data_IF_246029644525
#
_entry.id   IF_246029644525
#
_cell.length_a   1.000
_cell.length_b   1.000
_cell.length_c   1.000
_cell.angle_alpha   90.00
_cell.angle_beta   90.00
_cell.angle_gamma   90.00
#
_symmetry.space_group_name_H-M   'P 1'
#
loop_
_entity.id
_entity.type
_entity.pdbx_description
1 polymer ?
#
# COMPACT_ATOMS: atom_id res chain seq x y z
N UNK A 1 -3.66 15.10 -19.07
CA UNK A 1 -4.63 15.04 -17.63
C UNK A 1 -3.37 15.42 -16.48
N UNK A 2 -3.75 16.59 -16.02
CA UNK A 2 -3.54 16.26 -14.73
C UNK A 2 -3.89 15.64 -13.65
N UNK A 3 -3.74 14.62 -12.98
CA UNK A 3 -4.56 13.77 -11.92
C UNK A 3 -4.56 14.86 -10.51
N UNK A 4 -5.63 14.53 -10.19
CA UNK A 4 -6.58 15.33 -9.22
C UNK A 4 -5.72 14.56 -7.47
N UNK A 5 -5.85 15.24 -6.75
CA UNK A 5 -5.29 14.62 -5.08
C UNK A 5 -5.91 13.03 -5.03
N UNK A 6 -6.81 13.04 -5.42
CA UNK A 6 -7.43 11.39 -5.27
C UNK A 6 -6.92 10.38 -5.86
N UNK A 7 -6.60 10.41 -7.43
CA UNK A 7 -6.01 9.92 -7.58
C UNK A 7 -4.48 9.12 -7.83
N UNK A 8 -3.66 10.23 -7.05
CA UNK A 8 -2.35 10.02 -6.82
C UNK A 8 -2.38 9.25 -5.75
N UNK A 9 -3.19 9.33 -4.46
CA UNK A 9 -3.05 8.71 -3.31
C UNK A 9 -3.69 7.38 -3.80
N UNK A 10 -4.59 7.08 -4.65
CA UNK A 10 -5.12 6.20 -5.43
C UNK A 10 -3.70 5.06 -5.53
N UNK A 11 -3.27 5.80 -6.88
CA UNK A 11 -2.14 5.26 -6.93
C UNK A 11 -0.55 4.83 -5.63
N UNK A 12 -0.92 5.79 -5.23
CA UNK A 12 0.24 5.64 -4.01
C UNK A 12 0.12 4.55 -3.26
N UNK A 13 -1.58 4.53 -2.74
CA UNK A 13 -1.36 3.06 -2.16
C UNK A 13 -1.43 1.74 -2.96
N UNK A 14 -2.24 1.60 -4.19
CA UNK A 14 -1.65 0.55 -5.17
C UNK A 14 0.00 0.31 -5.31
N UNK A 15 1.22 1.66 -5.01
CA UNK A 15 1.97 1.22 -5.10
C UNK A 15 2.71 0.37 -4.21
N UNK A 16 2.18 1.22 -2.93
CA UNK A 16 2.48 0.27 -1.47
C UNK A 16 2.10 -1.00 -1.47
N UNK A 17 0.58 -1.33 -1.84
CA UNK A 17 0.31 -3.02 -1.83
C UNK A 17 1.23 -3.66 -2.43
N UNK A 18 1.54 -3.30 -3.70
CA UNK A 18 2.35 -3.52 -4.78
C UNK A 18 3.52 -4.48 -3.35
N UNK A 19 4.30 -3.42 -3.09
CA UNK A 19 5.72 -3.67 -2.54
C UNK A 19 5.41 -4.51 -1.01
N UNK A 20 4.07 -4.77 -0.66
CA UNK A 20 4.32 -5.49 0.70
C UNK A 20 3.95 -7.17 -0.26
N UNK A 21 2.78 -7.11 -1.29
CA UNK A 21 2.98 -8.35 -1.46
C UNK A 21 4.31 -8.64 -1.99
N UNK A 22 5.11 -7.78 -3.04
CA UNK A 22 6.31 -8.63 -3.51
C UNK A 22 7.39 -8.79 -1.59
N UNK A 23 7.21 -8.41 -1.07
CA UNK A 23 8.05 -8.26 0.47
C UNK A 23 7.42 -9.67 0.80
N UNK A 24 6.91 -10.58 0.44
CA UNK A 24 6.06 -11.66 1.10
C UNK A 24 5.90 -12.68 -0.25
N UNK A 25 6.63 -12.54 -1.49
CA UNK A 25 6.90 -13.47 -2.38
C UNK A 25 5.45 -13.71 -2.86
N UNK A 26 4.82 -13.04 -2.92
CA UNK A 26 3.67 -13.35 -3.35
C UNK A 26 3.25 -12.71 -4.88
N UNK A 27 2.29 -13.17 -5.47
CA UNK A 27 2.10 -12.83 -6.60
C UNK A 27 1.09 -11.14 -6.62
N UNK A 28 1.69 -10.58 -7.96
CA UNK A 28 0.72 -9.09 -7.78
C UNK A 28 0.11 -8.98 -8.66
N UNK A 29 -1.15 -8.96 -8.71
CA UNK A 29 -2.19 -9.09 -9.34
C UNK A 29 -2.02 -7.53 -10.79
N UNK A 30 -2.60 -7.96 -11.97
CA UNK A 30 -2.68 -7.33 -12.89
C UNK A 30 -3.10 -5.85 -12.67
N UNK A 31 -4.26 -5.70 -12.04
CA UNK A 31 -5.36 -4.37 -11.79
C UNK A 31 -4.18 -3.69 -10.83
N UNK A 32 -3.51 -4.18 -10.13
CA UNK A 32 -2.85 -3.62 -8.93
C UNK A 32 -1.10 -2.79 -9.39
N UNK A 33 -1.00 -3.84 -10.52
CA UNK A 33 0.13 -3.24 -11.50
C UNK A 33 -0.29 -2.00 -12.58
N UNK A 34 -1.76 -2.13 -13.05
CA UNK A 34 -2.04 -1.07 -13.87
C UNK A 34 -2.27 0.56 -13.19
N UNK A 35 -2.98 -0.37 -11.68
CA UNK A 35 -3.22 1.26 -10.88
C UNK A 35 -2.00 1.92 -10.46
N UNK A 36 -0.81 1.10 -10.27
CA UNK A 36 0.16 1.46 -9.41
C UNK A 36 1.03 2.50 -10.65
N UNK A 37 0.94 1.92 -11.94
CA UNK A 37 1.45 2.35 -12.98
C UNK A 37 0.66 3.49 -14.20
N UNK A 38 -0.47 3.55 -14.20
CA UNK A 38 -1.34 4.45 -14.52
C UNK A 38 -2.30 5.26 -13.84
N UNK A 39 -3.03 6.44 -14.48
CA UNK A 39 -4.01 6.97 -13.98
C UNK A 39 -5.20 7.08 -14.64
N UNK A 40 -5.39 5.70 -15.75
CA UNK A 40 -6.31 5.12 -16.20
C UNK A 40 -7.10 4.00 -15.20
N UNK A 41 -6.52 3.36 -14.78
CA UNK A 41 -7.35 2.49 -13.47
C UNK A 41 -7.60 2.50 -12.60
N UNK A 42 -7.66 4.03 -11.53
CA UNK A 42 -7.80 4.14 -10.14
C UNK A 42 -8.41 3.30 -9.73
N UNK A 43 -7.57 1.90 -9.02
CA UNK A 43 -8.61 1.44 -8.10
C UNK A 43 -8.19 1.70 -6.03
N UNK A 44 -9.39 1.70 -5.84
CA UNK A 44 -9.20 1.80 -3.87
C UNK A 44 -8.37 1.24 -3.29
N UNK A 45 -6.99 0.85 -3.21
CA UNK A 45 -6.37 -0.62 -2.46
C UNK A 45 -6.20 -0.26 -0.93
N UNK A 46 -7.71 0.62 -0.34
CA UNK A 46 -7.08 0.92 1.12
C UNK A 46 -7.44 0.12 1.61
N UNK A 47 -8.70 -0.48 1.60
CA UNK A 47 -8.96 -2.08 2.46
C UNK A 47 -8.65 -3.16 2.04
N UNK A 48 -7.70 -3.35 0.75
CA UNK A 48 -6.98 -4.24 0.71
C UNK A 48 -5.21 -4.73 1.26
N UNK A 49 -5.04 -3.57 0.77
CA UNK A 49 -3.24 -3.46 1.84
C UNK A 49 -3.87 -3.23 3.27
N UNK A 50 -4.47 -2.28 4.12
CA UNK A 50 -4.61 -2.85 5.46
C UNK A 50 -5.34 -3.80 5.94
N UNK A 51 -6.18 -4.82 4.99
CA UNK A 51 -6.25 -6.39 5.51
C UNK A 51 -5.06 -6.97 5.48
N UNK A 52 -3.80 -7.01 4.12
CA UNK A 52 -3.00 -7.62 4.30
C UNK A 52 -2.06 -7.22 5.26
N UNK A 53 -2.02 -6.31 5.29
CA UNK A 53 -1.04 -5.91 6.67
C UNK A 53 -1.52 -6.44 8.20
N UNK A 54 -2.86 -6.11 8.51
CA UNK A 54 -3.17 -7.00 9.52
C UNK A 54 -3.31 -8.40 9.82
N UNK A 55 -3.09 -8.88 8.28
CA UNK A 55 -3.15 -10.29 8.38
C UNK A 55 -1.43 -11.22 8.93
N UNK A 56 -0.46 -9.94 8.36
CA UNK A 56 1.00 -10.43 8.85
C UNK A 56 1.31 -10.73 10.01
N UNK A 57 2.08 -11.84 10.15
CA UNK A 57 2.75 -11.85 11.65
C UNK A 57 3.63 -11.10 11.87
N UNK A 58 4.17 -10.97 13.17
CA UNK A 58 4.93 -9.62 13.79
C UNK A 58 6.31 -9.57 13.11
N UNK A 59 6.73 -10.62 12.89
CA UNK A 59 8.35 -10.98 12.35
C UNK A 59 8.01 -10.51 10.80
N UNK A 60 7.48 -10.39 9.93
CA UNK A 60 7.17 -10.06 8.58
C UNK A 60 6.33 -9.00 9.01
N UNK A 61 5.80 -7.66 9.44
CA UNK A 61 5.16 -6.90 9.80
C UNK A 61 6.43 -6.03 9.75
N UNK A 62 7.10 -6.11 10.84
CA UNK A 62 8.59 -5.52 11.20
C UNK A 62 9.43 -5.25 10.00
N UNK A 63 9.64 -6.90 9.79
CA UNK A 63 11.01 -6.28 8.14
C UNK A 63 10.15 -5.82 7.29
N UNK A 64 9.00 -5.42 6.69
CA UNK A 64 8.26 -4.64 5.79
C UNK A 64 8.05 -3.51 6.25
N UNK A 65 7.40 -3.29 7.37
CA UNK A 65 7.00 -2.09 7.66
C UNK A 65 7.95 -1.10 8.44
N UNK A 66 8.71 -1.62 9.07
CA UNK A 66 10.12 -0.81 10.16
C UNK A 66 11.20 -1.19 9.28
N UNK A 67 11.35 -1.32 8.17
CA UNK A 67 12.60 -1.32 7.24
C UNK A 67 13.18 0.23 7.51
N UNK A 68 13.99 0.69 8.30
CA UNK A 68 14.38 2.21 7.33
C UNK A 68 15.78 2.53 6.61
N UNK A 69 15.74 1.29 5.76
CA UNK A 69 16.62 1.62 4.51
C UNK A 69 15.73 1.32 3.22
N UNK A 70 14.57 1.22 2.72
CA UNK A 70 13.97 1.32 1.77
C UNK A 70 12.60 2.51 2.04
N UNK A 71 12.49 3.33 1.20
CA UNK A 71 11.75 4.25 1.10
C UNK A 71 10.49 3.91 1.34
N UNK A 72 9.97 2.53 0.53
CA UNK A 72 8.50 2.03 0.13
C UNK A 72 8.16 1.52 1.43
N UNK A 73 9.39 0.95 2.59
CA UNK A 73 9.03 0.92 3.50
C UNK A 73 8.79 2.16 4.80
N UNK A 74 8.86 3.25 4.42
CA UNK A 74 9.03 4.14 5.83
C UNK A 74 7.77 4.84 4.91
N UNK A 75 7.48 5.28 4.20
CA UNK A 75 6.17 5.75 2.87
C UNK A 75 5.12 4.49 3.39
N UNK A 76 5.03 3.62 3.55
CA UNK A 76 4.37 2.25 4.14
C UNK A 76 3.67 2.58 5.30
N UNK A 77 4.81 2.61 6.85
CA UNK A 77 5.29 2.99 8.17
C UNK A 77 4.15 4.24 8.28
N UNK A 78 4.40 5.34 7.34
CA UNK A 78 3.58 6.57 7.49
C UNK A 78 2.36 6.02 7.18
N UNK A 79 1.69 5.79 5.55
CA UNK A 79 0.56 5.40 5.39
C UNK A 79 0.22 4.50 6.10
N UNK A 80 0.41 3.27 7.23
CA UNK A 80 0.08 2.54 8.03
C UNK A 80 -0.56 4.00 9.33
N UNK A 81 0.24 4.38 9.83
CA UNK A 81 -0.30 5.58 10.92
C UNK A 81 -0.86 6.09 10.53
N UNK A 82 -1.32 6.74 9.43
CA UNK A 82 -2.44 7.48 9.26
C UNK A 82 -3.72 6.79 9.34
N UNK A 83 -3.39 5.60 8.31
CA UNK A 83 -4.78 4.82 8.37
C UNK A 83 -5.14 4.56 9.63
N UNK A 84 -4.64 4.31 10.72
CA UNK A 84 -4.89 3.58 11.95
C UNK A 84 -5.42 4.85 12.59
N UNK A 85 -5.09 6.18 12.62
CA UNK A 85 -5.23 7.66 12.93
C UNK A 85 -6.70 7.88 13.23
N UNK A 86 -6.72 7.87 11.25
CA UNK A 86 -7.79 8.51 10.64
C UNK A 86 -9.13 7.71 10.24
N UNK A 87 -9.09 6.35 9.71
CA UNK A 87 -10.23 5.49 9.59
C UNK A 87 -10.38 4.61 10.58
N UNK A 88 -11.56 4.66 11.18
CA UNK A 88 -12.08 3.92 12.49
C UNK A 88 -12.28 2.59 12.29
N UNK A 89 -11.65 1.77 12.21
CA UNK A 89 -11.83 0.31 12.61
C UNK A 89 -12.97 -0.30 13.05
N UNK A 90 -14.03 -0.19 12.02
CA UNK A 90 -15.63 -0.29 12.10
C UNK A 90 -15.49 -1.92 12.58
#
# INVERSE_FOLDING_TARGET
MNPNNREVQARKTCELYAYVLISQDKEVPDVILECASSYDYPVECVSELAQELKSLDTATFERIINNPFSQEARDLARWWEMYQTYIPVS
#
